data_IF_882367497674
#
_entry.id   IF_882367497674
#
_cell.length_a   1.000
_cell.length_b   1.000
_cell.length_c   1.000
_cell.angle_alpha   90.00
_cell.angle_beta   90.00
_cell.angle_gamma   90.00
#
_symmetry.space_group_name_H-M   'P 1'
#
loop_
_entity.id
_entity.type
_entity.pdbx_description
1 polymer ?
#
# COMPACT_ATOMS: atom_id res chain seq x y z
N UNK A 1 -13.57 -17.03 4.39
CA UNK A 1 -13.85 -16.88 6.24
C UNK A 1 -14.35 -18.43 6.34
N UNK A 2 -15.44 -18.20 6.30
CA UNK A 2 -16.05 -19.48 7.19
C UNK A 2 -15.47 -20.72 7.39
N UNK A 3 -14.91 -21.32 6.43
CA UNK A 3 -14.28 -21.98 6.55
C UNK A 3 -12.33 -22.47 7.18
N UNK A 4 -11.96 -20.75 7.36
CA UNK A 4 -10.72 -20.90 7.69
C UNK A 4 -10.66 -19.48 8.90
N UNK A 5 -10.53 -20.40 10.34
CA UNK A 5 -10.93 -19.52 11.65
C UNK A 5 -9.95 -18.16 11.67
N UNK A 6 -8.55 -18.48 10.92
CA UNK A 6 -7.58 -17.57 11.16
C UNK A 6 -7.67 -16.47 10.09
N UNK A 7 -8.08 -16.27 8.51
CA UNK A 7 -8.00 -15.60 8.42
C UNK A 7 -9.35 -14.32 8.53
N UNK A 8 -8.52 -13.32 8.78
CA UNK A 8 -9.46 -11.98 9.36
C UNK A 8 -10.26 -11.41 8.13
N UNK A 9 -8.98 -11.22 7.07
CA UNK A 9 -9.45 -9.99 5.77
C UNK A 9 -9.27 -11.00 4.60
N UNK A 10 -10.17 -10.73 3.53
CA UNK A 10 -10.14 -11.33 2.35
C UNK A 10 -10.01 -9.97 1.20
N UNK A 11 -9.12 -9.99 0.31
CA UNK A 11 -9.21 -9.42 -0.77
C UNK A 11 -8.80 -9.67 -2.02
N UNK A 12 -10.02 -9.69 -2.88
CA UNK A 12 -9.97 -10.22 -4.62
C UNK A 12 -9.23 -9.77 -5.12
N UNK A 13 -8.83 -10.67 -6.45
CA UNK A 13 -8.54 -9.23 -7.53
C UNK A 13 -8.63 -8.48 -8.14
N UNK A 14 -7.78 -7.30 -8.15
CA UNK A 14 -8.57 -5.96 -8.53
C UNK A 14 -7.83 -5.95 -9.99
N UNK A 15 -8.77 -5.40 -10.93
CA UNK A 15 -7.95 -5.39 -12.85
C UNK A 15 -8.06 -3.94 -12.87
N UNK A 16 -7.42 -3.60 -13.43
CA UNK A 16 -7.45 -1.98 -14.25
C UNK A 16 -8.42 -2.07 -15.38
N UNK A 17 -8.80 -1.28 -15.78
CA UNK A 17 -9.40 -0.70 -17.13
C UNK A 17 -8.81 -1.53 -18.07
N UNK A 18 -7.70 -1.55 -18.69
CA UNK A 18 -7.24 -2.36 -19.52
C UNK A 18 -6.70 -3.64 -18.90
N UNK A 19 -7.32 -4.27 -18.37
CA UNK A 19 -7.37 -6.00 -17.88
C UNK A 19 -6.04 -6.03 -16.96
N UNK A 20 -4.81 -5.02 -16.69
CA UNK A 20 -3.79 -5.47 -16.13
C UNK A 20 -3.97 -5.49 -14.70
N UNK A 21 -3.29 -6.21 -13.82
CA UNK A 21 -3.31 -6.50 -12.64
C UNK A 21 -3.16 -5.21 -11.63
N UNK A 22 -3.86 -4.59 -11.10
CA UNK A 22 -3.80 -3.24 -9.95
C UNK A 22 -2.52 -4.11 -8.93
N UNK A 23 -1.13 -3.63 -9.13
CA UNK A 23 -0.79 -4.28 -7.66
C UNK A 23 -0.60 -3.35 -6.50
N UNK A 24 -1.65 -2.84 -6.50
CA UNK A 24 -2.24 -2.39 -4.99
C UNK A 24 -2.77 -3.50 -3.88
N UNK A 25 -3.39 -4.36 -4.90
CA UNK A 25 -4.62 -5.27 -4.21
C UNK A 25 -3.78 -6.59 -3.27
N UNK A 26 -2.22 -6.36 -3.43
CA UNK A 26 -1.55 -7.55 -2.60
C UNK A 26 0.05 -6.62 -2.35
N UNK A 27 0.23 -6.21 -1.23
CA UNK A 27 1.14 -5.53 -0.53
C UNK A 27 1.87 -6.30 0.55
N UNK A 28 3.25 -6.48 0.41
CA UNK A 28 3.99 -6.33 1.79
C UNK A 28 3.34 -4.75 2.37
N UNK A 29 4.17 -4.72 4.25
CA UNK A 29 4.53 -4.06 4.69
C UNK A 29 5.42 -3.17 4.15
N UNK A 30 5.63 -1.95 3.81
CA UNK A 30 7.05 -0.86 3.35
C UNK A 30 7.78 -0.60 4.71
N UNK A 31 8.33 -1.89 5.35
CA UNK A 31 9.45 -2.08 6.14
C UNK A 31 10.46 -1.26 5.70
N UNK A 32 11.73 -0.42 6.11
CA UNK A 32 12.82 0.45 5.85
C UNK A 32 13.83 -0.79 4.78
N UNK A 33 13.77 -1.97 4.95
CA UNK A 33 14.51 -2.36 3.75
C UNK A 33 13.80 -2.89 2.34
N UNK A 34 12.51 -2.55 2.55
CA UNK A 34 11.32 -2.56 1.25
C UNK A 34 11.21 -1.26 0.45
N UNK A 35 11.09 -0.29 1.08
CA UNK A 35 11.26 1.09 0.96
C UNK A 35 12.64 0.99 0.52
N UNK A 36 13.69 0.57 0.56
CA UNK A 36 14.72 1.36 0.40
C UNK A 36 15.03 0.36 -1.19
N UNK A 37 14.58 -0.41 -1.58
CA UNK A 37 15.11 -1.47 -2.52
C UNK A 37 13.55 -0.56 -3.70
N UNK A 38 12.38 0.03 -2.95
CA UNK A 38 11.87 1.07 -4.14
C UNK A 38 12.67 1.91 -4.12
N UNK A 39 12.58 2.57 -3.37
CA UNK A 39 13.93 3.82 -3.67
C UNK A 39 14.86 3.56 -4.85
N UNK A 40 15.63 2.79 -4.92
CA UNK A 40 16.81 2.64 -5.58
C UNK A 40 16.33 2.21 -7.41
N UNK A 41 15.02 1.88 -7.24
CA UNK A 41 14.52 0.96 -8.35
C UNK A 41 15.25 -0.36 -8.67
N UNK A 42 15.47 -1.48 -7.34
CA UNK A 42 15.93 -2.71 -7.57
C UNK A 42 14.16 -3.30 -7.84
N UNK A 43 13.41 -3.60 -7.04
CA UNK A 43 12.25 -3.24 -7.15
C UNK A 43 11.62 -3.38 -8.74
N UNK A 44 12.09 -2.78 -9.60
CA UNK A 44 11.99 -2.64 -11.29
C UNK A 44 12.88 -3.64 -11.89
N UNK A 45 13.98 -3.52 -11.36
CA UNK A 45 15.03 -3.71 -11.91
C UNK A 45 14.99 -5.65 -11.76
N UNK A 46 14.70 -5.66 -10.58
CA UNK A 46 14.57 -7.49 -10.32
C UNK A 46 12.83 -7.71 -10.14
N UNK A 47 11.78 -7.67 -10.90
CA UNK A 47 11.17 -7.82 -10.75
C UNK A 47 10.31 -9.51 -9.99
N UNK A 48 11.32 -10.09 -11.01
CA UNK A 48 10.95 -11.57 -9.84
C UNK A 48 12.09 -11.87 -9.06
N UNK A 49 12.42 -11.02 -8.50
CA UNK A 49 12.77 -11.46 -7.36
C UNK A 49 12.56 -11.80 -6.07
N UNK A 50 11.68 -12.51 -4.90
CA UNK A 50 11.23 -12.31 -3.86
C UNK A 50 12.23 -11.32 -2.64
N UNK A 51 12.65 -11.00 -2.62
CA UNK A 51 13.46 -10.02 -2.00
C UNK A 51 13.40 -8.23 -2.41
N UNK A 52 13.40 -8.47 -3.90
CA UNK A 52 13.34 -7.01 -4.34
C UNK A 52 12.00 -6.69 -4.42
N UNK A 53 11.29 -7.56 -5.28
CA UNK A 53 10.06 -7.39 -5.82
C UNK A 53 8.97 -7.58 -4.69
N UNK A 54 9.19 -7.44 -3.67
CA UNK A 54 8.34 -8.11 -2.50
C UNK A 54 7.19 -7.11 -2.19
N UNK A 55 7.47 -5.54 -2.18
CA UNK A 55 6.23 -4.67 -1.91
C UNK A 55 4.75 -4.96 -2.77
N UNK A 56 5.29 -5.81 -3.80
CA UNK A 56 3.67 -5.80 -4.46
C UNK A 56 4.14 -7.24 -5.18
N UNK A 57 5.08 -7.93 -4.64
CA UNK A 57 4.75 -9.69 -4.83
C UNK A 57 4.74 -9.66 -6.65
N UNK A 58 5.97 -9.05 -7.10
CA UNK A 58 5.73 -9.01 -8.69
C UNK A 58 6.37 -10.60 -9.28
N UNK A 59 6.87 -11.32 -7.97
CA UNK A 59 7.05 -12.56 -8.42
C UNK A 59 6.40 -13.45 -8.02
N UNK A 60 4.93 -13.53 -7.70
CA UNK A 60 4.03 -14.63 -8.02
C UNK A 60 3.21 -14.39 -8.62
N UNK A 61 2.40 -15.75 -8.94
CA UNK A 61 1.27 -15.47 -9.97
C UNK A 61 0.47 -14.96 -9.46
N UNK A 62 -0.32 -13.94 -10.36
CA UNK A 62 -1.49 -13.24 -10.26
C UNK A 62 -2.85 -13.76 -9.92
N UNK A 63 -3.08 -14.74 -10.18
CA UNK A 63 -4.22 -16.32 -10.32
C UNK A 63 -4.15 -17.42 -8.82
N UNK A 64 -2.69 -16.80 -8.35
CA UNK A 64 -2.71 -17.58 -7.04
C UNK A 64 -2.75 -16.98 -5.59
N UNK A 65 -3.83 -17.72 -4.75
CA UNK A 65 -4.26 -17.03 -3.68
C UNK A 65 -3.20 -17.58 -2.99
N UNK A 66 -2.76 -16.38 -2.29
CA UNK A 66 -1.72 -15.84 -0.91
C UNK A 66 -1.84 -15.39 -0.46
N UNK A 67 -1.59 -15.38 1.18
CA UNK A 67 -1.35 -14.69 2.34
C UNK A 67 -0.79 -13.40 2.13
N UNK A 68 -0.85 -12.44 2.51
CA UNK A 68 -0.11 -10.87 2.05
C UNK A 68 -0.44 -10.36 3.56
N UNK A 69 0.62 -9.33 3.56
CA UNK A 69 0.76 -8.28 4.49
C UNK A 69 -0.44 -7.05 4.87
N UNK A 70 -1.46 -6.85 3.44
CA UNK A 70 -1.88 -5.42 3.06
C UNK A 70 -2.91 -5.95 1.82
N UNK A 71 -4.37 -6.12 2.21
CA UNK A 71 -4.76 -5.85 0.67
C UNK A 71 -5.40 -4.36 0.64
N UNK A 72 -6.16 -3.86 -0.56
CA UNK A 72 -6.01 -2.57 -1.19
C UNK A 72 -7.68 -2.43 -0.72
N UNK A 73 -8.09 -0.96 0.32
CA UNK A 73 -8.87 -0.26 0.77
C UNK A 73 -10.06 -0.51 -0.34
N UNK A 74 -10.23 -0.91 -1.69
CA UNK A 74 -10.86 -0.90 -3.08
C UNK A 74 -11.93 -1.51 -2.81
N UNK A 75 -11.59 -2.94 -2.10
CA UNK A 75 -12.87 -4.03 -1.49
C UNK A 75 -12.01 -4.88 -0.30
N UNK A 76 -12.01 -5.01 0.22
CA UNK A 76 -11.62 -6.12 1.81
C UNK A 76 -13.06 -6.59 2.01
N UNK A 77 -13.27 -7.60 2.59
CA UNK A 77 -14.40 -8.63 3.04
C UNK A 77 -13.14 -9.31 4.62
N UNK A 78 -13.77 -8.65 5.80
CA UNK A 78 -13.47 -9.21 7.05
C UNK A 78 -14.78 -9.36 8.16
N UNK A 79 -13.82 -10.06 9.20
CA UNK A 79 -14.80 -10.87 9.86
C UNK A 79 -15.29 -9.02 11.10
N UNK A 80 -16.63 -9.62 11.02
CA UNK A 80 -16.93 -8.60 12.35
C UNK A 80 -15.94 -7.82 13.30
N UNK A 81 -15.81 -9.70 14.21
CA UNK A 81 -14.95 -9.11 15.38
C UNK A 81 -13.73 -8.74 15.22
N UNK A 82 -12.84 -8.36 14.04
CA UNK A 82 -11.97 -7.49 13.81
C UNK A 82 -12.14 -5.98 13.86
N UNK A 83 -13.27 -5.48 13.65
CA UNK A 83 -13.79 -4.02 14.02
C UNK A 83 -13.66 -4.25 15.72
N UNK A 84 -13.90 -4.79 16.27
CA UNK A 84 -13.72 -4.62 17.61
C UNK A 84 -12.91 -5.03 18.33
N UNK A 85 -12.11 -6.02 18.18
CA UNK A 85 -10.53 -6.73 18.50
C UNK A 85 -9.66 -5.13 18.29
N UNK A 86 -9.49 -4.70 16.99
CA UNK A 86 -8.79 -4.12 15.78
C UNK A 86 -9.11 -2.85 16.02
N UNK A 87 -10.21 -2.15 16.26
CA UNK A 87 -10.71 -1.40 15.96
C UNK A 87 -11.12 -0.36 14.17
N UNK A 88 -11.70 0.68 14.05
CA UNK A 88 -11.67 1.36 12.80
C UNK A 88 -10.52 1.32 11.93
N UNK A 89 -10.77 1.96 10.78
CA UNK A 89 -9.54 2.50 10.44
C UNK A 89 -9.06 4.19 10.90
N UNK A 90 -7.92 4.17 10.80
CA UNK A 90 -7.48 5.80 11.63
C UNK A 90 -7.48 7.04 10.92
N UNK A 91 -8.30 7.73 11.24
CA UNK A 91 -8.94 8.98 11.08
C UNK A 91 -7.47 10.14 10.71
N UNK A 92 -6.20 9.84 11.31
CA UNK A 92 -5.10 10.49 11.31
C UNK A 92 -5.03 10.48 9.42
N UNK A 93 -4.96 9.22 9.03
CA UNK A 93 -5.31 9.03 7.68
C UNK A 93 -6.56 9.54 6.68
N UNK A 94 -5.89 10.84 5.99
CA UNK A 94 -7.18 11.40 4.94
C UNK A 94 -7.46 10.44 3.89
N UNK A 95 -6.36 9.92 3.46
CA UNK A 95 -6.27 9.20 1.77
C UNK A 95 -4.76 8.33 1.99
N UNK A 96 -4.79 6.53 1.51
CA UNK A 96 -3.81 6.47 1.14
C UNK A 96 -3.11 5.32 1.58
N UNK A 97 -3.37 5.17 3.17
CA UNK A 97 -2.95 4.32 4.33
C UNK A 97 -3.46 3.84 5.26
N UNK A 98 -4.38 4.41 5.37
CA UNK A 98 -5.43 3.94 6.13
C UNK A 98 -5.55 2.22 6.14
N UNK A 99 -5.85 1.92 4.76
CA UNK A 99 -5.98 0.26 4.64
C UNK A 99 -4.71 -0.29 5.19
N UNK A 100 -3.71 0.21 4.84
CA UNK A 100 -2.49 -0.51 5.17
C UNK A 100 -2.25 -0.65 6.79
N UNK A 101 -2.40 0.66 7.66
CA UNK A 101 -2.45 1.29 8.31
C UNK A 101 -3.58 -0.31 9.25
N UNK A 102 -4.83 -0.16 9.19
CA UNK A 102 -5.41 -1.20 9.62
C UNK A 102 -4.88 -2.96 9.10
N UNK A 103 -4.61 -3.31 7.93
CA UNK A 103 -3.92 -4.71 7.73
C UNK A 103 -2.40 -4.38 8.71
N UNK A 104 -1.67 -3.30 9.22
CA UNK A 104 -0.70 -3.91 9.98
C UNK A 104 -1.50 -4.34 11.83
N UNK A 105 -2.23 -3.50 11.80
CA UNK A 105 -2.96 -3.73 13.13
C UNK A 105 -3.65 -4.98 13.14
N UNK A 106 -4.15 -5.34 12.04
CA UNK A 106 -4.63 -6.71 12.15
C UNK A 106 -3.88 -7.37 12.02
N UNK A 107 -2.63 -7.50 11.61
CA UNK A 107 -1.76 -8.92 11.72
C UNK A 107 -1.00 -8.59 13.18
N UNK A 108 -0.77 -7.37 14.14
CA UNK A 108 -0.45 -7.81 14.71
C UNK A 108 -1.57 -8.28 16.33
N UNK A 109 -2.70 -8.24 15.98
CA UNK A 109 -3.89 -9.50 16.72
C UNK A 109 -3.35 -10.77 16.50
N UNK A 110 -2.70 -11.35 15.39
CA UNK A 110 -2.41 -12.74 14.89
C UNK A 110 -3.40 -13.04 13.68
N UNK A 111 -3.85 -12.16 12.95
CA UNK A 111 -5.11 -12.61 12.04
C UNK A 111 -4.20 -12.73 10.89
N UNK A 112 -4.58 -13.32 9.93
CA UNK A 112 -4.26 -13.99 8.43
C UNK A 112 -5.20 -12.81 7.79
N UNK A 113 -4.46 -12.40 6.72
CA UNK A 113 -4.73 -11.67 5.11
C UNK A 113 -4.42 -12.23 4.68
N UNK A 114 -5.60 -12.80 3.17
CA UNK A 114 -5.58 -13.58 2.30
C UNK A 114 -5.72 -12.75 0.99
N UNK A 115 -5.12 -12.81 0.00
CA UNK A 115 -5.31 -12.18 -1.67
C UNK A 115 -6.04 -13.39 -1.85
N UNK A 116 -7.28 -13.39 -2.53
CA UNK A 116 -8.30 -14.12 -2.95
C UNK A 116 -8.82 -13.67 -4.53
N UNK A 117 -7.71 -14.55 -5.48
CA UNK A 117 -7.56 -14.74 -6.98
C UNK A 117 -9.00 -15.00 -7.49
N UNK A 118 -10.17 -15.88 -7.20
CA UNK A 118 -10.97 -16.43 -7.95
C UNK A 118 -12.07 -15.22 -7.70
N UNK A 119 -12.55 -14.55 -7.53
CA UNK A 119 -13.02 -13.55 -7.07
C UNK A 119 -11.96 -11.66 -7.91
N UNK A 120 -12.87 -11.28 -8.79
CA UNK A 120 -11.97 -10.02 -9.17
C UNK A 120 -13.23 -8.71 -9.39
N UNK A 121 -12.51 -7.40 -8.93
CA UNK A 121 -13.56 -5.87 -9.22
C UNK A 121 -12.58 -5.24 -10.58
N UNK A 122 -13.54 -4.41 -11.10
CA UNK A 122 -12.62 -3.79 -11.70
C UNK A 122 -12.29 -2.17 -10.45
N UNK A 123 -11.37 -1.85 -11.06
CA UNK A 123 -10.77 -0.51 -10.53
C UNK A 123 -10.76 0.62 -11.38
N UNK A 124 -11.44 1.62 -11.29
CA UNK A 124 -11.13 3.02 -12.41
C UNK A 124 -10.13 3.50 -11.26
N UNK A 125 -9.24 3.61 -11.65
CA UNK A 125 -8.12 4.23 -10.73
C UNK A 125 -8.00 6.11 -11.28
N UNK A 126 -8.03 7.20 -10.55
CA UNK A 126 -7.96 8.57 -11.10
C UNK A 126 -9.19 9.01 -11.10
N UNK A 127 -10.25 8.69 -11.35
CA UNK A 127 -11.63 9.68 -11.04
C UNK A 127 -11.81 11.09 -10.57
N UNK A 128 -11.36 10.74 -9.16
CA UNK A 128 -11.36 11.60 -8.30
C UNK A 128 -10.10 12.60 -8.02
N UNK A 129 -9.17 11.44 -7.80
CA UNK A 129 -7.63 12.51 -7.46
C UNK A 129 -6.72 12.73 -8.68
N UNK A 130 -7.13 13.16 -10.07
CA UNK A 130 -5.97 13.69 -11.25
C UNK A 130 -7.63 15.41 -10.98
N UNK A 131 -8.00 15.73 -10.66
CA UNK A 131 -8.82 17.30 -10.16
C UNK A 131 -8.57 17.61 -8.93
N UNK A 132 -7.26 16.72 -8.26
CA UNK A 132 -6.89 17.42 -7.18
C UNK A 132 -5.23 17.12 -6.91
N UNK A 133 -4.58 17.08 -7.74
CA UNK A 133 -2.97 16.76 -8.04
C UNK A 133 -1.97 16.84 -6.69
N UNK A 134 -2.07 18.13 -6.22
CA UNK A 134 -1.11 18.71 -5.31
C UNK A 134 -1.69 18.32 -4.13
N UNK A 135 -3.09 18.85 -3.69
CA UNK A 135 -3.17 17.75 -2.53
C UNK A 135 -2.97 16.57 -2.31
N UNK A 136 -3.16 15.58 -2.91
CA UNK A 136 -3.23 14.07 -3.36
C UNK A 136 -1.54 13.68 -2.93
N UNK A 137 -0.85 14.58 -3.95
CA UNK A 137 0.15 14.00 -3.64
C UNK A 137 0.87 14.21 -2.28
N UNK A 138 0.66 15.30 -1.51
CA UNK A 138 0.77 16.18 -0.15
C UNK A 138 0.10 14.87 1.17
N UNK A 139 -1.08 14.14 0.49
CA UNK A 139 -1.85 13.28 1.48
C UNK A 139 -0.82 11.72 0.97
N UNK A 140 -0.36 11.66 0.41
CA UNK A 140 -0.15 10.22 -0.36
C UNK A 140 1.64 10.05 0.65
N UNK A 141 2.33 11.08 0.74
CA UNK A 141 3.76 11.23 1.33
C UNK A 141 3.44 11.80 2.75
N UNK A 142 2.05 11.86 2.97
CA UNK A 142 1.59 12.55 4.87
C UNK A 142 1.67 11.51 5.34
N UNK A 143 0.81 10.37 4.47
CA UNK A 143 0.17 9.10 5.05
C UNK A 143 1.29 8.10 4.86
N UNK A 144 2.62 8.22 4.13
CA UNK A 144 4.01 7.28 4.50
C UNK A 144 4.52 7.95 6.05
N UNK A 145 4.75 9.13 5.98
CA UNK A 145 5.00 9.42 6.99
C UNK A 145 4.14 8.85 8.78
N UNK A 146 3.02 9.26 8.52
CA UNK A 146 2.28 9.02 9.81
C UNK A 146 2.29 7.18 9.71
N UNK A 147 2.82 6.18 8.68
CA UNK A 147 2.51 4.81 8.93
C UNK A 147 4.76 4.64 9.54
N UNK A 148 4.97 5.29 9.17
CA UNK A 148 6.60 5.07 9.64
C UNK A 148 6.51 5.37 10.96
N UNK A 149 6.07 6.80 11.34
CA UNK A 149 6.27 7.21 12.57
C UNK A 149 5.69 6.42 13.94
N UNK A 150 4.44 5.85 13.58
CA UNK A 150 3.39 5.13 14.30
C UNK A 150 4.14 3.83 14.18
N UNK A 151 4.55 2.97 13.19
CA UNK A 151 4.89 1.52 13.10
C UNK A 151 6.57 1.04 13.40
N UNK A 152 7.23 2.52 12.98
CA UNK A 152 8.88 1.95 12.48
C UNK A 152 9.52 2.70 13.19
N UNK A 153 9.18 3.82 13.54
CA UNK A 153 10.36 4.93 14.01
C UNK A 153 10.80 4.99 15.82
N UNK A 154 10.13 4.07 16.37
CA UNK A 154 10.31 3.62 17.99
C UNK A 154 11.20 2.87 17.83
N UNK A 155 11.56 1.60 16.76
CA UNK A 155 12.41 0.59 16.63
C UNK A 155 13.91 0.75 15.72
N UNK A 156 13.57 2.24 14.83
CA UNK A 156 14.53 2.65 13.65
C UNK A 156 15.38 3.40 14.53
N UNK A 157 16.81 2.86 14.37
CA UNK A 157 17.85 4.27 14.56
C UNK A 157 17.79 5.42 14.36
N UNK A 158 17.97 6.26 15.07
CA UNK A 158 18.17 8.10 14.87
C UNK A 158 18.30 8.15 13.51
N UNK A 159 19.81 8.54 12.89
CA UNK A 159 20.26 8.73 12.14
C UNK A 159 19.25 7.97 10.81
N UNK A 160 18.63 6.78 10.44
CA UNK A 160 18.01 6.19 9.83
C UNK A 160 16.76 7.12 10.03
N UNK A 161 16.24 6.81 10.91
CA UNK A 161 14.91 7.58 10.71
C UNK A 161 14.60 8.96 10.27
N UNK A 162 15.56 9.29 9.72
CA UNK A 162 16.14 11.13 9.47
C UNK A 162 16.27 10.49 7.91
N UNK A 163 17.03 9.88 7.78
CA UNK A 163 17.43 9.43 6.40
C UNK A 163 15.79 8.94 5.74
N UNK A 164 14.89 8.10 6.35
CA UNK A 164 13.83 7.98 5.58
C UNK A 164 12.98 9.01 5.56
N UNK A 165 12.58 10.15 6.28
CA UNK A 165 12.37 11.25 6.41
C UNK A 165 12.37 11.92 5.47
N UNK A 166 13.70 12.68 5.25
CA UNK A 166 14.23 12.98 4.03
C UNK A 166 14.13 12.50 2.68
N UNK A 167 14.10 11.13 2.71
CA UNK A 167 13.98 10.24 1.43
C UNK A 167 12.02 10.49 0.75
N UNK A 168 11.58 10.09 2.09
CA UNK A 168 10.08 11.03 1.73
C UNK A 168 9.77 12.42 0.98
N UNK A 169 10.84 13.31 1.89
CA UNK A 169 10.46 14.79 1.80
C UNK A 169 11.20 14.89 0.53
N UNK A 170 12.20 14.70 -0.16
CA UNK A 170 12.64 14.43 -1.46
C UNK A 170 12.07 13.86 -2.75
N UNK A 171 11.06 12.57 -2.40
CA UNK A 171 10.12 12.32 -3.32
C UNK A 171 9.06 13.08 -3.28
N UNK A 172 8.21 13.29 -2.47
CA UNK A 172 7.41 14.58 -2.52
C UNK A 172 8.07 15.93 -3.17
N UNK A 173 8.98 16.27 -2.85
CA UNK A 173 9.30 17.62 -3.55
C UNK A 173 9.47 17.37 -5.59
N UNK A 174 10.31 15.85 -5.68
CA UNK A 174 9.93 15.72 -6.98
C UNK A 174 9.05 15.53 -7.68
N UNK A 175 8.35 14.69 -6.49
CA UNK A 175 6.61 14.53 -7.56
C UNK A 175 5.59 16.06 -7.30
N UNK A 176 5.92 16.61 -6.89
CA UNK A 176 4.67 18.40 -6.88
C UNK A 176 5.96 18.89 -8.31
N UNK A 177 7.05 18.71 -8.25
CA UNK A 177 8.37 19.42 -9.39
C UNK A 177 7.42 18.97 -10.61
N UNK A 178 7.84 17.26 -10.78
CA UNK A 178 7.27 16.43 -11.82
C UNK A 178 5.77 17.32 -12.34
N UNK A 179 4.64 16.98 -11.18
CA UNK A 179 3.30 17.57 -11.44
C UNK A 179 3.09 19.09 -11.97
N UNK A 180 4.18 20.30 -11.65
CA UNK A 180 3.95 21.71 -12.50
C UNK A 180 4.64 21.24 -13.86
N UNK A 181 5.32 20.69 -14.00
CA UNK A 181 6.04 20.89 -15.83
C UNK A 181 5.10 19.87 -16.43
N UNK A 182 4.03 18.77 -15.98
CA UNK A 182 3.20 17.93 -17.01
C UNK A 182 1.84 19.41 -17.16
N UNK A 183 1.21 18.95 -18.52
CA UNK A 183 -0.03 19.57 -18.79
C UNK A 183 -0.77 18.74 -18.12
N UNK A 184 -1.87 19.32 -17.97
CA UNK A 184 -3.18 19.82 -16.97
C UNK A 184 -3.70 17.82 -17.14
N UNK A 185 -3.59 17.16 -18.34
CA UNK A 185 -4.09 15.90 -18.41
C UNK A 185 -3.19 14.94 -18.08
N UNK A 186 -1.95 14.96 -18.18
CA UNK A 186 -1.20 14.30 -17.55
C UNK A 186 -0.90 14.33 -16.44
N UNK A 187 -1.32 15.23 -15.67
CA UNK A 187 -0.96 15.19 -13.97
C UNK A 187 -1.45 13.79 -13.43
N UNK A 188 -0.28 13.60 -12.76
CA UNK A 188 -0.14 11.56 -12.11
C UNK A 188 -0.09 12.08 -10.75
N UNK A 189 -1.15 11.22 -9.88
CA UNK A 189 -0.61 11.00 -8.66
C UNK A 189 -0.17 10.21 -8.08
N UNK A 190 1.21 9.41 -7.39
CA UNK A 190 1.11 8.18 -6.92
C UNK A 190 2.53 8.12 -7.68
#
# INVERSE_FOLDING_TARGET
LETHPAVGVVGPKVLLPDGSLDLACRRSFPTPEVAFYRMLGLARLFPHSPRFARYNMTYLDPDQETEVDSVVGACMVLRTSIMQEVGLLDEQYFMYGEDLDWSYRIKQYGWHIVYYPAVHIWHYKRAASTRRAIPSIRAFYEAMRIFHRKHYAATTPAPLNWLIELGITGKELLSLGNNLLRPPAARRVG
#
